data_IF_419506592677
#
_entry.id   IF_419506592677
#
_cell.length_a   1.000
_cell.length_b   1.000
_cell.length_c   1.000
_cell.angle_alpha   90.00
_cell.angle_beta   90.00
_cell.angle_gamma   90.00
#
_symmetry.space_group_name_H-M   'P 1'
#
loop_
_entity.id
_entity.type
_entity.pdbx_description
1 polymer ?
#
# COMPACT_ATOMS: atom_id res chain seq x y z
N UNK A 1 25.32 10.42 0.39
CA UNK A 1 24.33 11.39 1.61
C UNK A 1 23.81 9.78 2.58
N UNK A 2 23.60 10.43 3.99
CA UNK A 2 23.90 9.41 5.10
C UNK A 2 22.11 10.06 5.38
N UNK A 3 20.78 9.05 5.76
CA UNK A 3 19.90 8.90 6.29
C UNK A 3 19.40 7.70 6.75
N UNK A 4 18.58 8.08 8.19
CA UNK A 4 18.40 6.95 9.11
C UNK A 4 17.03 6.60 9.04
N UNK A 5 16.52 5.98 9.24
CA UNK A 5 15.04 5.23 8.80
C UNK A 5 15.05 4.79 10.41
N UNK A 6 14.22 5.12 11.07
CA UNK A 6 13.54 4.33 12.05
C UNK A 6 11.72 3.73 12.16
N UNK A 7 11.95 2.82 13.07
CA UNK A 7 10.76 1.95 12.82
C UNK A 7 10.66 1.23 14.15
N UNK A 8 9.82 0.29 13.40
CA UNK A 8 9.18 -1.03 14.73
C UNK A 8 8.97 -2.57 13.42
N UNK A 9 9.35 -3.30 13.93
CA UNK A 9 8.66 -4.93 13.70
C UNK A 9 7.27 -5.24 14.30
N UNK A 10 6.20 -5.39 13.94
CA UNK A 10 5.33 -6.04 14.14
C UNK A 10 4.63 -7.23 14.15
N UNK A 11 4.05 -7.80 15.36
CA UNK A 11 3.67 -7.69 16.22
C UNK A 11 5.08 -7.51 17.20
N UNK A 12 5.14 -6.09 18.04
CA UNK A 12 5.96 -5.38 18.74
C UNK A 12 6.05 -6.81 19.78
N UNK A 13 5.18 -6.93 20.37
CA UNK A 13 5.47 -8.10 21.23
C UNK A 13 6.08 -9.26 21.00
N UNK A 14 6.63 -9.90 20.21
CA UNK A 14 7.63 -10.73 19.28
C UNK A 14 9.04 -10.57 19.85
N UNK A 15 9.56 -9.76 20.44
CA UNK A 15 10.70 -8.96 20.25
C UNK A 15 11.93 -9.37 19.94
N UNK A 16 11.61 -8.68 18.07
CA UNK A 16 12.21 -9.36 17.52
C UNK A 16 13.63 -8.38 17.06
N UNK A 17 14.33 -9.52 17.80
CA UNK A 17 16.22 -8.79 17.52
C UNK A 17 16.76 -9.68 16.34
N UNK A 18 18.17 -9.04 15.91
CA UNK A 18 18.68 -9.32 14.54
C UNK A 18 20.08 -8.40 14.69
N UNK A 19 21.36 -8.96 14.34
CA UNK A 19 21.98 -7.89 14.57
C UNK A 19 22.12 -7.36 13.29
N UNK A 20 23.57 -6.28 13.01
CA UNK A 20 23.76 -5.88 11.83
C UNK A 20 23.40 -6.81 10.42
N UNK A 21 22.43 -6.32 9.43
CA UNK A 21 22.53 -6.25 8.11
C UNK A 21 22.87 -6.12 7.27
N UNK A 22 23.86 -5.92 6.25
CA UNK A 22 24.31 -5.24 5.62
C UNK A 22 23.93 -5.52 3.88
N UNK A 23 23.35 -4.57 2.65
CA UNK A 23 23.03 -4.54 1.46
C UNK A 23 24.19 -3.56 0.80
N UNK A 24 25.08 -4.68 0.71
CA UNK A 24 26.19 -3.30 -0.43
C UNK A 24 26.10 -3.22 -1.76
N UNK A 25 25.76 -2.20 -2.15
CA UNK A 25 25.80 -1.64 -3.55
C UNK A 25 27.41 -1.48 -4.45
N UNK A 26 27.31 -2.44 -5.13
CA UNK A 26 29.02 -1.90 -5.63
C UNK A 26 28.79 -0.61 -6.26
N UNK A 27 29.92 -0.28 -6.09
CA UNK A 27 30.60 1.58 -6.15
C UNK A 27 29.24 2.89 -5.73
N UNK A 28 28.19 2.41 -4.66
CA UNK A 28 26.94 3.17 -4.48
C UNK A 28 27.54 3.54 -3.29
N UNK A 29 27.73 2.18 -2.31
CA UNK A 29 27.81 2.55 -0.84
C UNK A 29 26.72 1.00 -0.55
N UNK A 30 26.39 1.44 1.19
CA UNK A 30 25.16 0.39 1.67
C UNK A 30 24.34 0.73 2.57
N UNK A 31 23.02 0.09 2.52
CA UNK A 31 21.99 0.21 2.95
C UNK A 31 21.88 -1.42 4.32
N UNK A 32 21.75 -0.47 5.72
CA UNK A 32 22.41 -1.63 7.00
C UNK A 32 21.04 -1.50 7.77
N UNK A 33 20.64 -2.42 8.04
CA UNK A 33 19.36 -2.70 9.29
C UNK A 33 19.94 -3.22 10.48
N UNK A 34 19.57 -2.66 11.78
CA UNK A 34 19.66 -3.64 13.14
C UNK A 34 18.33 -3.19 13.86
N UNK A 35 18.08 -4.32 14.69
CA UNK A 35 16.54 -4.49 15.41
C UNK A 35 17.07 -4.74 16.38
N UNK A 36 16.18 -4.36 17.76
CA UNK A 36 16.60 -4.47 19.28
C UNK A 36 15.39 -4.14 19.47
N UNK A 37 14.93 -5.60 20.27
CA UNK A 37 13.25 -4.73 20.94
C UNK A 37 12.13 -4.77 20.24
N UNK A 38 12.09 -4.94 18.73
CA UNK A 38 11.64 -4.94 17.58
C UNK A 38 11.35 -3.23 17.16
N UNK A 39 12.27 -2.67 17.67
CA UNK A 39 12.69 -1.46 16.68
C UNK A 39 13.44 -1.67 16.00
N UNK A 40 13.10 -0.83 15.01
CA UNK A 40 14.09 -1.99 13.54
C UNK A 40 15.08 -0.09 13.07
N UNK A 41 16.29 -0.28 13.27
CA UNK A 41 16.93 0.97 12.56
C UNK A 41 17.76 0.78 11.26
N UNK A 42 17.07 1.34 10.44
CA UNK A 42 18.15 1.42 8.84
C UNK A 42 18.75 2.48 8.53
N UNK A 43 20.52 2.32 8.54
CA UNK A 43 20.77 3.28 7.79
C UNK A 43 20.95 2.87 5.98
N UNK A 44 20.94 3.88 5.54
CA UNK A 44 20.91 4.27 4.19
C UNK A 44 22.39 5.26 3.61
N UNK A 45 23.51 4.44 3.22
CA UNK A 45 24.61 5.47 3.17
C UNK A 45 24.85 5.14 1.26
N UNK A 46 23.92 5.90 0.66
CA UNK A 46 24.23 5.77 -0.94
C UNK A 46 24.60 6.95 -1.85
N UNK A 47 25.52 6.62 -2.97
CA UNK A 47 25.97 8.21 -3.53
C UNK A 47 24.93 8.69 -4.33
N UNK A 48 24.24 7.65 -4.72
CA UNK A 48 22.99 7.89 -5.69
C UNK A 48 21.73 8.67 -5.35
N UNK A 49 21.29 8.41 -3.57
CA UNK A 49 19.88 8.62 -3.46
C UNK A 49 19.62 9.63 -3.16
N UNK A 50 18.35 10.24 -4.16
CA UNK A 50 18.14 11.14 -4.72
C UNK A 50 17.22 11.65 -3.16
N UNK A 51 17.65 12.58 -2.18
CA UNK A 51 16.44 12.97 -1.52
C UNK A 51 15.64 11.95 -0.09
N UNK A 52 15.00 12.77 0.75
CA UNK A 52 14.35 11.21 2.11
C UNK A 52 13.37 10.69 1.34
N UNK A 53 12.85 11.27 0.50
CA UNK A 53 12.09 9.90 -0.02
C UNK A 53 12.56 8.96 -0.69
N UNK A 54 13.46 9.28 -1.45
CA UNK A 54 13.96 7.61 -2.05
C UNK A 54 14.59 7.39 -0.98
N UNK A 55 14.90 7.63 -0.35
CA UNK A 55 16.11 7.12 1.39
C UNK A 55 15.17 6.10 2.12
N UNK A 56 13.45 6.77 1.88
CA UNK A 56 12.53 6.17 2.89
C UNK A 56 11.95 4.58 1.97
N UNK A 57 11.76 4.78 1.04
CA UNK A 57 11.80 4.09 0.19
C UNK A 57 12.58 2.54 0.01
N UNK A 58 13.57 2.82 -0.23
CA UNK A 58 15.15 2.25 -0.18
C UNK A 58 15.09 1.33 1.13
N UNK A 59 14.78 2.31 2.20
CA UNK A 59 14.85 1.72 3.43
C UNK A 59 13.55 0.81 3.70
N UNK A 60 13.00 0.98 3.36
CA UNK A 60 11.48 0.42 3.69
C UNK A 60 11.13 -1.07 3.00
N UNK A 61 12.16 -0.80 1.44
CA UNK A 61 12.05 -2.00 0.76
C UNK A 61 13.20 -3.87 1.37
N UNK A 62 14.15 -2.65 1.90
CA UNK A 62 15.23 -3.29 2.37
C UNK A 62 14.71 -4.13 4.14
N UNK A 63 14.22 -2.91 4.58
CA UNK A 63 13.78 -3.56 5.78
C UNK A 63 12.62 -4.90 5.84
N UNK A 64 11.86 -4.88 4.84
CA UNK A 64 10.70 -5.71 4.08
C UNK A 64 11.22 -7.03 3.77
N UNK A 65 12.51 -7.09 3.03
CA UNK A 65 12.90 -7.98 2.36
C UNK A 65 13.82 -8.82 3.51
N UNK A 66 14.16 -8.30 4.42
CA UNK A 66 14.93 -9.00 6.15
C UNK A 66 13.96 -9.17 6.84
N UNK A 67 12.67 -8.59 7.15
CA UNK A 67 11.85 -8.67 8.36
C UNK A 67 11.00 -10.35 7.38
N UNK A 68 10.69 -10.36 6.20
CA UNK A 68 10.20 -11.14 5.42
C UNK A 68 10.95 -12.79 5.53
N UNK A 69 12.57 -12.40 5.42
CA UNK A 69 13.02 -13.45 4.99
C UNK A 69 13.50 -14.41 6.58
N UNK A 70 13.26 -13.43 8.03
CA UNK A 70 13.02 -13.66 9.08
C UNK A 70 12.09 -14.31 9.70
N UNK A 71 10.34 -13.71 9.20
CA UNK A 71 9.46 -14.44 9.19
C UNK A 71 9.37 -15.59 8.57
N UNK A 72 9.69 -15.85 7.18
CA UNK A 72 10.00 -17.38 6.62
C UNK A 72 10.80 -18.06 7.20
N UNK A 73 11.78 -17.92 8.19
CA UNK A 73 12.56 -18.91 8.69
C UNK A 73 12.32 -19.31 9.94
N UNK A 74 11.30 -18.29 10.74
CA UNK A 74 10.45 -18.63 11.56
C UNK A 74 8.74 -19.13 11.92
N UNK A 75 8.31 -19.50 10.35
CA UNK A 75 7.01 -19.30 10.39
C UNK A 75 6.13 -18.23 10.70
N UNK A 76 6.54 -17.16 11.35
CA UNK A 76 5.91 -16.07 11.62
C UNK A 76 5.85 -14.77 11.23
N UNK A 77 4.32 -14.34 11.33
CA UNK A 77 3.51 -12.96 10.35
C UNK A 77 4.41 -12.09 10.56
N UNK A 78 5.50 -11.60 10.70
CA UNK A 78 5.84 -10.05 10.96
C UNK A 78 5.66 -9.10 9.52
N UNK A 79 5.32 -8.05 9.99
CA UNK A 79 5.30 -6.73 9.02
C UNK A 79 6.41 -5.59 9.67
N UNK A 80 6.89 -4.67 8.59
CA UNK A 80 7.74 -4.12 8.91
C UNK A 80 6.98 -2.26 8.78
N UNK A 81 6.74 -1.22 10.00
CA UNK A 81 6.48 -0.45 9.50
C UNK A 81 7.55 0.98 9.71
N UNK A 82 8.52 1.52 8.96
CA UNK A 82 8.71 2.51 9.23
C UNK A 82 8.25 4.10 9.30
N UNK A 83 8.86 4.84 10.55
CA UNK A 83 7.99 6.00 10.89
C UNK A 83 8.47 7.02 10.53
N UNK A 84 10.24 7.33 10.23
CA UNK A 84 10.65 8.74 10.12
C UNK A 84 11.50 8.40 9.68
N UNK A 85 12.39 9.11 8.50
CA UNK A 85 13.78 9.37 8.21
C UNK A 85 14.09 10.87 8.23
N UNK A 86 15.60 10.16 9.52
CA UNK A 86 16.21 11.67 9.36
C UNK A 86 17.36 11.51 8.57
N UNK A 87 17.89 13.16 7.99
CA UNK A 87 18.69 13.11 7.11
C UNK A 87 20.29 13.57 7.89
N UNK A 88 21.00 13.57 7.36
CA UNK A 88 22.97 13.68 7.95
C UNK A 88 22.91 14.79 8.99
N UNK A 89 21.92 15.94 8.43
CA UNK A 89 22.01 17.39 8.98
C UNK A 89 21.30 16.79 10.62
N UNK A 90 20.55 16.00 10.70
CA UNK A 90 19.42 15.83 12.01
C UNK A 90 17.94 16.38 11.64
N UNK A 91 17.72 16.74 10.16
CA UNK A 91 16.40 17.32 9.79
C UNK A 91 15.46 16.10 9.74
N UNK A 92 14.49 15.71 10.23
CA UNK A 92 13.22 14.97 10.65
C UNK A 92 12.53 15.11 9.47
N UNK A 93 11.92 13.76 8.82
CA UNK A 93 11.12 13.81 7.81
C UNK A 93 9.96 12.50 8.24
N UNK A 94 8.83 12.91 8.56
CA UNK A 94 7.96 11.65 9.65
C UNK A 94 7.26 11.55 8.37
N UNK A 95 6.65 9.72 7.92
CA UNK A 95 5.95 9.71 6.91
C UNK A 95 4.32 9.25 7.59
N UNK A 96 3.50 9.59 7.56
CA UNK A 96 1.95 9.87 7.77
C UNK A 96 1.34 8.28 7.32
N UNK A 97 0.15 8.19 8.01
CA UNK A 97 -0.52 6.89 7.36
C UNK A 97 -1.53 7.32 6.29
N UNK A 98 -1.75 8.48 6.19
CA UNK A 98 -2.75 9.12 5.53
C UNK A 98 -2.29 9.50 4.16
N UNK A 99 -2.50 8.98 2.83
CA UNK A 99 -2.23 9.08 1.68
C UNK A 99 -2.51 10.87 1.38
N UNK A 100 -1.98 11.80 0.84
CA UNK A 100 -2.21 13.10 0.49
C UNK A 100 -2.17 13.10 -1.04
N UNK A 101 -3.30 13.92 -1.42
CA UNK A 101 -3.14 14.01 -3.13
C UNK A 101 -1.65 15.64 -3.38
N UNK A 102 -2.55 16.50 -4.07
CA UNK A 102 -2.19 17.40 -4.58
C UNK A 102 -2.02 18.61 -3.74
N UNK A 103 -2.33 18.32 -2.16
CA UNK A 103 -2.16 19.05 -1.51
C UNK A 103 -2.68 18.27 -0.30
N UNK A 104 -1.77 19.16 1.02
CA UNK A 104 -1.79 18.39 2.29
C UNK A 104 -2.83 18.09 3.08
N UNK A 105 -3.95 18.81 2.86
CA UNK A 105 -5.13 18.93 3.20
C UNK A 105 -5.91 17.93 2.63
N UNK A 106 -5.63 17.34 1.32
CA UNK A 106 -6.53 16.46 0.18
C UNK A 106 -6.04 15.14 0.81
N UNK A 107 -7.00 14.40 1.12
CA UNK A 107 -7.04 13.09 1.88
C UNK A 107 -8.05 12.44 1.45
N UNK A 108 -7.94 11.32 1.78
CA UNK A 108 -8.60 9.47 1.03
C UNK A 108 -10.02 9.92 2.52
N UNK A 109 -9.74 10.55 3.38
CA UNK A 109 -10.90 10.27 4.37
C UNK A 109 -12.22 11.14 4.10
N UNK A 110 -12.92 10.44 4.69
CA UNK A 110 -14.58 11.15 4.74
C UNK A 110 -14.78 12.32 5.63
N UNK A 111 -15.56 12.99 5.36
CA UNK A 111 -15.98 14.00 6.44
C UNK A 111 -17.20 13.98 6.09
N UNK A 112 -18.47 13.76 7.29
CA UNK A 112 -18.42 13.16 8.14
C UNK A 112 -17.86 11.82 8.17
N UNK A 113 -16.86 11.51 8.70
CA UNK A 113 -16.60 9.86 8.65
C UNK A 113 -17.68 8.41 9.15
N UNK A 114 -18.65 8.95 10.01
CA UNK A 114 -19.12 7.90 10.75
C UNK A 114 -20.14 7.36 9.88
N UNK A 115 -21.11 7.70 8.82
CA UNK A 115 -22.12 7.39 8.19
C UNK A 115 -21.14 6.42 7.46
N UNK A 116 -20.03 6.80 6.45
CA UNK A 116 -19.85 5.57 5.68
C UNK A 116 -18.92 4.58 6.54
N UNK A 117 -18.23 4.65 7.71
CA UNK A 117 -18.28 3.76 8.82
C UNK A 117 -19.48 2.98 8.99
N UNK A 118 -20.42 3.20 9.37
CA UNK A 118 -21.37 2.70 9.96
C UNK A 118 -21.90 1.63 8.75
N UNK A 119 -21.90 2.17 7.63
CA UNK A 119 -22.42 1.38 6.38
C UNK A 119 -21.35 0.36 5.62
N UNK A 120 -20.29 0.56 5.52
CA UNK A 120 -19.34 -0.07 5.54
C UNK A 120 -19.60 -1.48 6.82
N UNK A 121 -19.40 -0.96 7.90
CA UNK A 121 -19.23 -1.79 8.79
C UNK A 121 -20.77 -2.95 8.65
N UNK A 122 -21.86 -2.42 8.51
CA UNK A 122 -23.04 -3.20 7.78
C UNK A 122 -22.25 -4.17 6.99
N UNK A 123 -22.12 -3.44 5.67
CA UNK A 123 -22.07 -4.19 4.35
C UNK A 123 -20.78 -5.13 4.74
N UNK A 124 -19.52 -5.24 5.28
CA UNK A 124 -18.63 -6.36 5.36
C UNK A 124 -19.40 -7.55 6.14
N UNK A 125 -20.40 -7.25 6.55
CA UNK A 125 -21.20 -8.47 7.50
C UNK A 125 -21.62 -9.31 7.22
N UNK A 126 -22.00 -8.98 5.48
CA UNK A 126 -23.37 -9.33 4.71
C UNK A 126 -22.55 -10.28 3.55
N UNK A 127 -21.78 -8.96 2.96
CA UNK A 127 -20.91 -9.09 1.73
C UNK A 127 -19.30 -9.11 1.85
N UNK A 128 -19.38 -10.49 1.55
CA UNK A 128 -17.76 -11.30 1.59
C UNK A 128 -16.67 -10.32 0.45
N UNK A 129 -16.90 -9.97 -0.72
CA UNK A 129 -16.47 -9.51 -1.92
C UNK A 129 -16.25 -7.79 -1.58
N UNK A 130 -17.02 -7.41 -0.95
CA UNK A 130 -17.03 -5.97 -0.28
C UNK A 130 -15.86 -6.13 1.06
N UNK A 131 -15.87 -6.76 1.99
CA UNK A 131 -14.97 -7.26 3.08
C UNK A 131 -13.81 -7.37 2.59
N UNK A 132 -13.49 -8.41 1.21
CA UNK A 132 -12.14 -8.80 0.75
C UNK A 132 -11.61 -7.26 -0.02
N UNK A 133 -12.56 -6.74 -1.04
CA UNK A 133 -12.11 -5.11 -1.63
C UNK A 133 -11.64 -4.39 -0.26
N UNK A 134 -12.38 -4.23 0.67
CA UNK A 134 -11.53 -3.26 1.87
C UNK A 134 -10.33 -3.41 2.85
N UNK A 135 -10.14 -4.91 2.74
CA UNK A 135 -8.60 -5.21 3.56
C UNK A 135 -7.65 -4.99 2.56
N UNK A 136 -7.92 -5.16 0.49
CA UNK A 136 -7.07 -5.41 -0.35
C UNK A 136 -6.69 -3.68 -0.35
N UNK A 137 -7.94 -2.68 -0.39
CA UNK A 137 -7.93 -1.30 -0.23
C UNK A 137 -7.03 -0.81 0.92
N UNK A 138 -7.02 -0.97 1.72
CA UNK A 138 -5.93 -0.76 3.28
C UNK A 138 -4.99 -1.66 2.98
N UNK A 139 -4.93 -2.22 2.38
CA UNK A 139 -3.43 -2.84 2.02
C UNK A 139 -2.45 -2.38 0.85
N UNK A 140 -3.65 -1.33 0.05
CA UNK A 140 -2.71 -0.43 -1.05
C UNK A 140 -2.58 0.54 -0.46
N UNK A 141 -3.40 1.28 0.69
CA UNK A 141 -2.96 2.26 1.08
C UNK A 141 -1.41 2.31 2.48
N UNK A 142 -1.07 1.05 3.11
CA UNK A 142 0.10 0.73 3.43
C UNK A 142 0.96 0.14 2.83
N UNK A 143 1.02 -0.75 1.80
CA UNK A 143 2.06 -1.42 0.94
C UNK A 143 2.40 -0.21 -0.23
N UNK A 144 3.44 0.75 -0.22
CA UNK A 144 3.60 1.32 -1.33
C UNK A 144 3.75 0.67 -2.89
N UNK A 145 4.70 -0.17 -2.41
CA UNK A 145 5.50 -1.27 -3.62
C UNK A 145 4.37 -1.86 -3.91
N UNK A 146 3.19 -2.40 -3.34
CA UNK A 146 1.98 -2.98 -4.06
C UNK A 146 0.99 -2.66 -4.50
N UNK A 147 0.99 -1.11 -4.21
CA UNK A 147 -0.04 -0.47 -4.23
C UNK A 147 -1.52 -0.93 -5.67
N UNK A 148 -0.78 -1.08 -6.55
CA UNK A 148 -1.15 -0.85 -7.50
C UNK A 148 -2.10 -2.29 -7.99
N UNK A 149 -1.35 -3.54 -7.56
CA UNK A 149 -1.48 -4.83 -7.56
C UNK A 149 -2.85 -4.67 -6.17
N UNK A 150 -2.87 -4.06 -5.38
CA UNK A 150 -3.71 -4.27 -4.12
C UNK A 150 -4.76 -3.61 -4.83
N UNK A 151 -4.83 -2.36 -5.17
CA UNK A 151 -6.03 -1.24 -6.01
C UNK A 151 -6.58 -2.39 -6.81
N UNK A 152 -5.95 -2.87 -7.81
CA UNK A 152 -6.60 -3.63 -9.00
C UNK A 152 -7.33 -5.00 -7.96
N UNK A 153 -6.88 -5.72 -7.20
CA UNK A 153 -7.33 -6.60 -6.41
C UNK A 153 -8.64 -6.43 -6.07
N UNK A 154 -8.47 -4.92 -4.98
CA UNK A 154 -9.82 -4.57 -4.44
C UNK A 154 -10.83 -4.48 -5.51
N UNK A 155 -10.94 -3.67 -6.92
CA UNK A 155 -11.72 -3.69 -7.62
C UNK A 155 -11.93 -5.19 -8.05
N UNK A 156 -11.29 -5.93 -8.72
CA UNK A 156 -11.59 -7.38 -8.64
C UNK A 156 -12.68 -8.01 -8.45
N UNK A 157 -12.54 -8.01 -6.86
CA UNK A 157 -13.11 -8.13 -5.85
C UNK A 157 -15.05 -7.25 -6.45
N UNK A 158 -15.17 -6.27 -6.36
CA UNK A 158 -16.28 -5.29 -6.53
C UNK A 158 -16.70 -6.59 -7.96
N UNK A 159 -16.27 -6.26 -8.86
CA UNK A 159 -16.36 -7.33 -10.15
C UNK A 159 -17.41 -8.31 -9.53
N UNK A 160 -16.01 -9.46 -8.90
CA UNK A 160 -16.53 -10.52 -8.54
C UNK A 160 -18.36 -10.59 -7.68
N UNK A 161 -18.52 -9.53 -7.26
CA UNK A 161 -19.78 -9.53 -6.48
C UNK A 161 -21.02 -9.76 -7.16
N UNK A 162 -20.86 -8.77 -8.68
CA UNK A 162 -22.06 -8.49 -10.22
C UNK A 162 -21.59 -9.93 -10.47
N UNK A 163 -20.79 -10.78 -10.77
CA UNK A 163 -20.21 -11.91 -11.58
C UNK A 163 -21.30 -12.69 -10.58
N UNK A 164 -21.61 -12.59 -9.23
CA UNK A 164 -22.10 -13.64 -8.06
C UNK A 164 -23.27 -13.81 -8.31
N UNK A 165 -23.95 -12.26 -8.95
CA UNK A 165 -25.26 -12.53 -8.63
C UNK A 165 -25.66 -12.74 -10.26
N UNK A 166 -24.82 -12.62 -10.94
CA UNK A 166 -25.73 -12.72 -12.83
C UNK A 166 -24.80 -14.25 -13.10
N UNK A 167 -23.66 -14.68 -12.88
CA UNK A 167 -22.95 -15.77 -13.33
C UNK A 167 -22.37 -16.00 -14.68
N UNK A 168 -22.29 -14.75 -15.27
CA UNK A 168 -21.49 -14.31 -16.21
C UNK A 168 -20.21 -13.60 -15.55
N UNK A 169 -19.22 -13.79 -16.51
CA UNK A 169 -17.98 -13.03 -16.26
C UNK A 169 -18.03 -11.79 -17.07
N UNK A 170 -18.92 -10.64 -16.55
CA UNK A 170 -19.15 -9.33 -17.11
C UNK A 170 -18.58 -8.13 -16.32
N UNK A 171 -17.39 -7.42 -16.80
CA UNK A 171 -17.36 -5.65 -16.17
C UNK A 171 -18.77 -5.02 -16.52
N UNK A 172 -19.49 -4.90 -17.77
CA UNK A 172 -20.59 -4.62 -17.97
C UNK A 172 -21.30 -3.97 -17.13
N UNK A 173 -21.77 -4.87 -16.27
CA UNK A 173 -22.99 -4.95 -15.19
C UNK A 173 -22.58 -4.29 -13.98
N UNK A 174 -20.96 -4.11 -13.57
CA UNK A 174 -20.92 -3.30 -12.44
C UNK A 174 -20.17 -1.88 -13.12
N UNK A 175 -19.90 -2.05 -14.35
CA UNK A 175 -19.63 -0.51 -15.13
C UNK A 175 -21.48 -0.09 -14.66
N UNK A 176 -22.19 -0.35 -15.53
CA UNK A 176 -23.89 -0.10 -15.25
C UNK A 176 -24.19 0.27 -14.64
N UNK A 177 -23.90 -0.43 -13.21
CA UNK A 177 -24.05 -0.10 -11.83
C UNK A 177 -23.74 0.76 -10.80
N UNK A 178 -22.55 1.28 -11.25
CA UNK A 178 -21.60 1.65 -10.52
C UNK A 178 -21.49 3.68 -11.52
N UNK A 179 -21.85 3.38 -12.44
CA UNK A 179 -21.27 4.94 -13.35
C UNK A 179 -19.72 4.95 -13.25
N UNK A 180 -19.84 3.65 -13.53
CA UNK A 180 -17.74 3.64 -13.78
C UNK A 180 -17.41 3.02 -15.28
N UNK A 181 -16.28 3.59 -15.48
CA UNK A 181 -15.68 3.04 -17.04
C UNK A 181 -14.45 2.00 -17.09
N UNK A 182 -14.45 1.41 -17.97
CA UNK A 182 -13.28 0.28 -18.18
C UNK A 182 -12.21 1.34 -18.06
N UNK A 183 -11.92 1.69 -18.92
CA UNK A 183 -10.76 2.38 -19.96
C UNK A 183 -9.91 3.08 -18.69
N UNK A 184 -10.95 3.95 -17.67
CA UNK A 184 -10.23 4.52 -16.23
C UNK A 184 -9.60 3.45 -15.62
N UNK A 185 -10.02 2.72 -14.97
CA UNK A 185 -9.13 1.36 -14.50
C UNK A 185 -8.13 0.58 -15.17
N UNK A 186 -7.73 0.45 -16.13
CA UNK A 186 -7.11 -0.12 -17.14
C UNK A 186 -6.10 0.88 -17.23
N UNK A 187 -6.06 2.37 -17.42
CA UNK A 187 -4.95 3.49 -17.55
C UNK A 187 -4.82 3.31 -16.37
N UNK A 188 -5.42 4.01 -14.83
CA UNK A 188 -4.90 4.23 -13.70
C UNK A 188 -4.34 3.38 -13.57
N UNK A 189 -5.02 2.10 -12.90
CA UNK A 189 -4.58 0.91 -12.30
C UNK A 189 -3.99 -0.42 -12.79
N UNK A 190 -4.45 -0.72 -13.74
CA UNK A 190 -3.86 -2.28 -13.92
C UNK A 190 -2.87 -2.15 -15.25
N UNK A 191 -2.74 -0.70 -15.50
CA UNK A 191 -1.44 -1.12 -16.34
C UNK A 191 0.25 -0.67 -15.71
N UNK A 192 -0.10 -0.79 -14.14
CA UNK A 192 1.01 -0.73 -13.39
C UNK A 192 0.99 -2.20 -12.54
N UNK A 193 -0.40 -2.39 -12.05
CA UNK A 193 -0.74 -3.73 -11.57
C UNK A 193 -0.09 -5.29 -12.28
N UNK A 194 -0.37 -4.96 -13.96
CA UNK A 194 -0.47 -6.35 -14.58
C UNK A 194 0.90 -7.03 -14.71
N UNK A 195 2.11 -5.77 -14.98
CA UNK A 195 3.21 -6.53 -15.04
C UNK A 195 3.68 -7.13 -14.13
N UNK A 196 3.65 -6.69 -12.75
CA UNK A 196 4.07 -7.08 -11.08
C UNK A 196 3.70 -8.53 -11.17
N UNK A 197 1.92 -8.81 -11.20
CA UNK A 197 1.13 -9.48 -11.44
C UNK A 197 1.48 -10.89 -11.98
N UNK A 198 1.94 -10.37 -13.25
CA UNK A 198 2.06 -11.71 -14.12
C UNK A 198 3.75 -11.84 -14.06
N UNK A 199 4.06 -11.12 -12.87
CA UNK A 199 6.33 -11.59 -12.95
C UNK A 199 6.82 -10.56 -14.24
N UNK A 200 5.96 -9.79 -15.35
CA UNK A 200 6.78 -9.06 -16.18
C UNK A 200 7.24 -7.86 -15.92
N UNK A 201 8.56 -7.93 -14.57
CA UNK A 201 8.98 -6.82 -13.67
C UNK A 201 9.73 -6.33 -14.92
N UNK A 202 9.88 -6.74 -16.12
CA UNK A 202 10.76 -5.55 -17.27
C UNK A 202 9.84 -4.15 -17.45
N UNK A 203 8.24 -4.66 -17.44
CA UNK A 203 7.58 -3.81 -17.89
C UNK A 203 6.91 -3.18 -16.96
N UNK A 204 7.70 -3.37 -15.59
CA UNK A 204 6.56 -2.66 -14.53
C UNK A 204 6.92 -1.12 -14.61
N UNK A 205 6.08 -0.31 -14.31
CA UNK A 205 6.28 1.22 -14.28
C UNK A 205 6.53 1.65 -13.29
N UNK A 206 7.39 2.85 -13.08
CA UNK A 206 7.80 3.17 -11.71
C UNK A 206 6.42 4.11 -11.37
N UNK A 207 6.05 4.48 -10.14
CA UNK A 207 5.47 4.80 -9.73
C UNK A 207 5.52 6.54 -8.37
N UNK A 208 4.45 7.43 -8.76
CA UNK A 208 5.20 8.83 -8.06
C UNK A 208 3.80 9.08 -6.89
N UNK A 209 3.83 9.51 -5.92
CA UNK A 209 3.05 9.70 -5.35
C UNK A 209 1.28 10.65 -5.72
N UNK A 210 1.99 10.84 -7.50
CA UNK A 210 0.60 11.84 -8.18
C UNK A 210 -0.51 10.34 -8.71
N UNK A 211 0.60 9.15 -9.32
CA UNK A 211 0.38 8.59 -9.55
C UNK A 211 -0.51 7.46 -9.00
N UNK A 212 0.03 6.99 -7.93
CA UNK A 212 -0.34 6.65 -6.26
C UNK A 212 -1.60 6.87 -5.96
N UNK A 213 -2.02 8.06 -5.78
CA UNK A 213 -2.77 8.57 -5.07
C UNK A 213 -4.14 8.54 -6.51
N UNK A 214 -3.76 8.65 -7.86
CA UNK A 214 -4.80 8.78 -8.18
C UNK A 214 -5.48 7.10 -8.56
N UNK A 215 -4.75 6.09 -8.16
CA UNK A 215 -5.22 4.82 -8.12
C UNK A 215 -6.19 4.72 -6.67
N UNK A 216 -4.91 5.14 -5.56
CA UNK A 216 -6.16 4.77 -4.78
C UNK A 216 -7.48 5.51 -4.79
N UNK A 217 -7.48 6.82 -5.10
CA UNK A 217 -8.86 7.67 -5.10
C UNK A 217 -9.93 7.04 -6.14
N UNK A 218 -9.26 6.52 -7.15
CA UNK A 218 -10.29 5.58 -8.24
C UNK A 218 -10.70 4.37 -7.26
N UNK A 219 -9.90 3.78 -6.99
CA UNK A 219 -10.54 2.51 -5.99
C UNK A 219 -11.58 2.98 -4.88
N UNK A 220 -10.93 3.74 -4.01
CA UNK A 220 -12.07 4.69 -2.77
C UNK A 220 -13.00 4.57 -3.66
N UNK A 221 -13.32 5.72 -4.90
CA UNK A 221 -14.89 6.27 -5.73
C UNK A 221 -15.61 4.91 -5.96
N UNK A 222 -14.40 3.51 -6.61
CA UNK A 222 -15.55 2.90 -6.56
C UNK A 222 -16.53 1.66 -5.53
N UNK A 223 -15.65 1.88 -4.58
CA UNK A 223 -15.79 1.12 -3.33
C UNK A 223 -16.92 2.14 -2.49
N UNK A 224 -16.72 3.29 -3.04
CA UNK A 224 -18.34 4.35 -2.21
C UNK A 224 -19.00 3.59 -2.92
N UNK A 225 -19.56 4.23 -4.29
CA UNK A 225 -20.39 3.77 -5.26
C UNK A 225 -20.93 2.41 -4.97
N UNK A 226 -20.25 1.18 -5.17
CA UNK A 226 -20.60 0.17 -4.31
C UNK A 226 -21.03 -0.42 -3.26
N UNK A 227 -20.34 0.33 -2.44
CA UNK A 227 -21.44 0.58 -0.83
C UNK A 227 -22.93 1.73 -1.24
N UNK A 228 -23.09 2.67 -1.80
CA UNK A 228 -24.13 3.43 -1.86
C UNK A 228 -25.25 2.76 -2.78
N UNK A 229 -24.71 1.83 -3.41
CA UNK A 229 -25.21 1.23 -4.71
C UNK A 229 -26.05 -0.61 -3.50
N UNK A 230 -25.49 -1.16 -2.70
CA UNK A 230 -26.16 -2.09 -1.83
C UNK A 230 -26.69 -1.85 -0.90
N UNK A 231 -26.33 -0.24 -0.36
CA UNK A 231 -26.80 0.45 0.92
C UNK A 231 -27.27 1.88 0.49
N UNK A 232 -28.15 2.05 -0.20
CA UNK A 232 -28.85 3.15 -0.31
C UNK A 232 -29.07 4.12 1.28
N UNK A 233 -28.65 5.19 0.81
CA UNK A 233 -28.80 5.98 1.86
C UNK A 233 -30.33 6.44 2.31
N UNK A 234 -30.65 5.84 3.47
CA UNK A 234 -32.38 6.70 3.42
C UNK A 234 -32.41 8.33 3.53
#
# INVERSE_FOLDING_TARGET
MKYIATGRVHPERADVNFSRLEWTVPEQGSVVAQCDSSQITVLVDLQSIDGFTSAYLTAEHFASMVVSALGFSLGSGYSVELIKVTEEDGTPHVFGVRPVGESRDQTLGFEPYNPVFNQAMQLVNQDIFFRLALRDFLHAITDVTDCATYCYRAIESIKAAFVYKTGKERWDDMHAALGTDRTSIEDIVKVYADPIRHGNWAEAKPTDGVTRWKMLLLTRNILTKYLDHELPGE
#
